data_IF_066882606189
#
_entry.id   IF_066882606189
#
_cell.length_a   1.000
_cell.length_b   1.000
_cell.length_c   1.000
_cell.angle_alpha   90.00
_cell.angle_beta   90.00
_cell.angle_gamma   90.00
#
_symmetry.space_group_name_H-M   'P 1'
#
loop_
_entity.id
_entity.type
_entity.pdbx_description
1 polymer ?
#
# COMPACT_ATOMS: atom_id res chain seq x y z
N UNK A 1 -20.52 -20.51 -6.28
CA UNK A 1 -20.61 -20.70 -5.08
C UNK A 1 -19.63 -19.86 -4.29
N UNK A 2 -19.98 -19.35 -3.52
CA UNK A 2 -18.82 -18.60 -2.78
C UNK A 2 -17.77 -18.84 -2.04
N UNK A 3 -17.11 -18.54 -2.44
CA UNK A 3 -15.76 -19.28 -1.47
C UNK A 3 -15.26 -18.25 -0.86
N UNK A 4 -14.61 -18.92 0.35
CA UNK A 4 -14.69 -17.78 1.85
C UNK A 4 -12.95 -18.90 1.91
N UNK A 5 -12.53 -17.47 2.53
CA UNK A 5 -10.77 -18.13 2.95
C UNK A 5 -10.92 -17.70 4.43
N UNK A 6 -10.63 -18.99 5.32
CA UNK A 6 -10.32 -18.77 6.81
C UNK A 6 -9.03 -18.51 7.32
N UNK A 7 -9.29 -17.54 8.23
CA UNK A 7 -7.97 -17.21 8.77
C UNK A 7 -8.34 -17.39 10.60
N UNK A 8 -7.37 -17.07 10.95
CA UNK A 8 -7.17 -16.11 12.68
C UNK A 8 -6.32 -15.31 12.89
N UNK A 9 -6.62 -14.22 13.48
CA UNK A 9 -5.99 -13.24 14.00
C UNK A 9 -6.69 -12.61 15.60
N UNK A 10 -5.69 -13.04 15.64
CA UNK A 10 -5.30 -11.95 17.52
C UNK A 10 -6.49 -13.15 18.57
N UNK A 11 -6.46 -14.39 18.17
CA UNK A 11 -7.09 -15.16 18.45
C UNK A 11 -8.48 -15.77 18.16
N UNK A 12 -9.34 -14.54 17.36
CA UNK A 12 -10.48 -14.55 16.73
C UNK A 12 -10.29 -15.45 15.31
N UNK A 13 -11.54 -16.63 15.06
CA UNK A 13 -11.38 -16.91 13.87
C UNK A 13 -12.32 -15.72 12.70
N UNK A 14 -11.91 -15.67 11.59
CA UNK A 14 -12.53 -14.85 10.68
C UNK A 14 -12.57 -15.85 9.31
N UNK A 15 -13.68 -14.99 8.52
CA UNK A 15 -13.34 -15.59 7.28
C UNK A 15 -13.54 -14.48 6.39
N UNK A 16 -13.42 -14.34 4.89
CA UNK A 16 -13.25 -13.18 3.84
C UNK A 16 -13.77 -14.38 2.69
N UNK A 17 -14.31 -13.22 1.74
CA UNK A 17 -15.44 -14.05 0.81
C UNK A 17 -13.57 -13.52 -0.36
N UNK A 18 -13.33 -14.48 -1.04
CA UNK A 18 -12.52 -14.69 -2.13
C UNK A 18 -12.71 -13.29 -3.53
N UNK A 19 -14.03 -13.20 -3.67
CA UNK A 19 -14.21 -12.67 -4.50
C UNK A 19 -14.38 -10.75 -4.35
N UNK A 20 -14.98 -11.01 -3.30
CA UNK A 20 -15.56 -9.61 -2.43
C UNK A 20 -15.07 -9.46 -1.06
N UNK A 21 -13.67 -8.72 -0.99
CA UNK A 21 -12.77 -8.26 -0.02
C UNK A 21 -13.62 -7.64 0.80
N UNK A 22 -14.65 -6.81 0.67
CA UNK A 22 -15.02 -6.40 1.76
C UNK A 22 -16.45 -7.01 2.58
N UNK A 23 -16.90 -8.47 2.25
CA UNK A 23 -17.74 -9.02 2.48
C UNK A 23 -16.65 -9.85 3.78
N UNK A 24 -16.30 -9.39 4.90
CA UNK A 24 -15.94 -10.20 5.93
C UNK A 24 -16.63 -10.60 7.27
N UNK A 25 -16.49 -12.13 7.67
CA UNK A 25 -17.04 -12.29 8.90
C UNK A 25 -16.18 -12.67 10.18
N UNK A 26 -16.89 -12.53 10.97
CA UNK A 26 -16.00 -13.03 12.41
C UNK A 26 -16.75 -13.78 13.35
N UNK A 27 -16.34 -15.00 13.62
CA UNK A 27 -16.68 -16.09 14.70
C UNK A 27 -17.55 -15.44 16.05
N UNK A 28 -18.78 -15.34 16.45
CA UNK A 28 -18.82 -14.81 17.59
C UNK A 28 -18.17 -15.23 18.75
N UNK A 29 -18.35 -15.20 19.84
CA UNK A 29 -17.47 -15.96 21.14
C UNK A 29 -18.64 -16.28 21.70
N UNK A 30 -19.78 -16.02 21.61
CA UNK A 30 -20.85 -16.96 22.70
C UNK A 30 -21.41 -18.12 22.70
N UNK A 31 -21.85 -18.34 23.72
CA UNK A 31 -22.34 -20.27 23.73
C UNK A 31 -22.64 -20.88 22.72
N UNK A 32 -23.25 -20.36 21.15
CA UNK A 32 -23.88 -20.59 20.14
C UNK A 32 -23.14 -19.93 19.48
N UNK A 33 -21.71 -19.75 18.98
CA UNK A 33 -20.86 -19.20 17.77
C UNK A 33 -21.64 -18.94 16.71
N UNK A 34 -21.87 -18.03 16.08
CA UNK A 34 -22.24 -17.81 14.72
C UNK A 34 -21.41 -16.55 13.94
N UNK A 35 -21.48 -16.78 12.59
CA UNK A 35 -20.68 -15.44 11.71
C UNK A 35 -21.63 -14.19 11.99
N UNK A 36 -20.58 -12.79 12.08
CA UNK A 36 -21.61 -11.89 12.08
C UNK A 36 -20.58 -10.98 11.02
N UNK A 37 -21.68 -10.83 9.98
CA UNK A 37 -20.31 -9.36 9.22
C UNK A 37 -19.67 -8.33 9.85
N UNK A 38 -18.33 -7.80 9.75
CA UNK A 38 -17.53 -6.95 10.31
C UNK A 38 -18.18 -5.65 9.98
N UNK A 39 -17.86 -4.58 10.21
CA UNK A 39 -18.41 -3.46 9.96
C UNK A 39 -16.67 -2.67 9.50
N UNK A 40 -16.75 -2.17 8.12
CA UNK A 40 -15.35 -1.93 7.65
C UNK A 40 -15.60 0.11 7.86
N UNK A 41 -14.79 0.68 8.98
CA UNK A 41 -14.58 2.10 8.68
C UNK A 41 -13.64 2.91 8.14
N UNK A 42 -13.47 3.98 8.21
CA UNK A 42 -13.04 4.55 7.39
C UNK A 42 -12.05 5.66 8.11
N UNK A 43 -10.48 5.29 8.06
CA UNK A 43 -9.18 6.33 8.86
C UNK A 43 -10.00 7.87 8.79
N UNK A 44 -9.20 8.61 9.36
CA UNK A 44 -9.15 11.00 8.63
C UNK A 44 -8.60 10.65 7.26
N UNK A 45 -7.68 9.26 7.28
CA UNK A 45 -6.30 9.58 6.63
C UNK A 45 -6.79 9.12 5.19
N UNK A 46 -8.49 8.13 5.29
CA UNK A 46 -8.60 7.69 4.02
C UNK A 46 -8.66 6.49 4.10
N UNK A 47 -8.11 5.68 4.80
CA UNK A 47 -7.47 3.92 4.71
C UNK A 47 -9.22 3.25 5.17
N UNK A 48 -9.60 2.55 4.65
CA UNK A 48 -10.30 1.20 5.38
C UNK A 48 -9.51 0.81 6.54
N UNK A 49 -10.39 0.21 7.50
CA UNK A 49 -10.03 -0.72 8.38
C UNK A 49 -10.99 -1.67 9.04
N UNK A 50 -10.89 -2.63 9.82
CA UNK A 50 -11.92 -3.89 10.54
C UNK A 50 -11.38 -3.21 11.84
N UNK A 51 -12.46 -3.63 12.91
CA UNK A 51 -11.58 -3.29 14.28
C UNK A 51 -12.28 -5.30 14.92
N UNK A 52 -10.80 -5.65 15.43
CA UNK A 52 -10.76 -6.97 16.26
C UNK A 52 -10.48 -6.77 17.40
N UNK A 53 -10.54 -6.97 18.61
CA UNK A 53 -10.37 -7.03 19.68
C UNK A 53 -10.28 -5.51 20.23
N UNK A 54 -11.09 -4.47 19.47
CA UNK A 54 -11.05 -3.52 20.01
C UNK A 54 -9.65 -2.47 19.56
N UNK A 55 -9.43 -3.10 18.46
CA UNK A 55 -8.26 -2.58 17.80
C UNK A 55 -8.18 -2.57 16.15
N UNK A 56 -7.92 -1.44 15.94
CA UNK A 56 -7.76 -1.11 14.23
C UNK A 56 -6.97 -1.90 13.28
N UNK A 57 -7.38 -2.60 12.55
CA UNK A 57 -6.33 -3.53 11.67
C UNK A 57 -6.93 -2.74 10.16
N UNK A 58 -5.60 -2.52 9.71
CA UNK A 58 -5.65 -1.89 8.07
C UNK A 58 -6.04 -2.42 7.29
N UNK A 59 -7.19 -2.60 6.22
CA UNK A 59 -8.12 -3.09 5.30
C UNK A 59 -7.32 -4.28 4.42
N UNK A 60 -6.29 -3.44 3.76
CA UNK A 60 -5.66 -3.84 2.58
C UNK A 60 -4.27 -4.58 3.46
N UNK A 61 -3.58 -4.34 4.51
CA UNK A 61 -3.05 -5.32 5.08
C UNK A 61 -3.43 -6.46 5.93
N UNK A 62 -4.84 -6.90 5.99
CA UNK A 62 -5.77 -7.87 6.26
C UNK A 62 -6.38 -8.69 5.14
N UNK A 63 -6.46 -7.81 4.16
CA UNK A 63 -6.68 -8.89 2.91
C UNK A 63 -5.69 -9.41 2.23
N UNK A 64 -4.12 -8.31 1.74
CA UNK A 64 -2.85 -9.14 1.57
C UNK A 64 -2.51 -10.45 2.76
N UNK A 65 -2.90 -10.32 3.96
CA UNK A 65 -2.36 -11.75 4.84
C UNK A 65 -3.56 -12.56 4.72
N UNK A 66 -4.86 -12.10 4.21
CA UNK A 66 -5.78 -13.61 4.27
C UNK A 66 -5.52 -14.19 2.89
N UNK A 67 -4.94 -13.50 2.02
CA UNK A 67 -4.47 -14.07 0.55
C UNK A 67 -3.44 -14.41 0.82
N UNK A 68 -2.53 -14.26 1.79
CA UNK A 68 -1.06 -14.91 1.57
C UNK A 68 -0.48 -14.90 3.17
N UNK A 69 -0.86 -16.25 3.58
CA UNK A 69 -1.13 -16.29 5.35
C UNK A 69 0.27 -17.07 5.73
N UNK A 70 1.26 -16.76 4.78
CA UNK A 70 2.84 -16.86 5.16
C UNK A 70 3.43 -15.54 5.81
N UNK A 71 2.88 -14.62 4.73
CA UNK A 71 2.95 -13.14 5.36
C UNK A 71 2.79 -12.63 6.37
N UNK A 72 4.21 -12.08 7.52
CA UNK A 72 3.88 -11.56 8.91
C UNK A 72 3.21 -10.18 9.02
N UNK A 73 1.84 -9.94 9.26
CA UNK A 73 0.64 -8.91 9.42
C UNK A 73 1.43 -8.26 10.45
N UNK A 74 2.21 -8.50 11.69
CA UNK A 74 2.84 -7.96 12.53
C UNK A 74 3.90 -7.15 12.77
N UNK A 75 4.48 -7.36 11.39
CA UNK A 75 5.73 -7.68 11.15
C UNK A 75 5.91 -5.77 10.49
N UNK A 76 5.83 -4.71 11.24
CA UNK A 76 5.53 -2.97 11.05
C UNK A 76 7.16 -2.76 10.78
N UNK A 77 8.32 -3.40 9.96
CA UNK A 77 9.18 -2.77 9.74
C UNK A 77 9.28 -2.07 8.26
N UNK A 78 10.55 -1.51 7.84
CA UNK A 78 10.34 -0.68 6.54
C UNK A 78 10.54 -1.17 5.38
N UNK A 79 10.63 -2.61 5.48
CA UNK A 79 10.78 -3.73 4.11
C UNK A 79 8.96 -4.49 4.35
N UNK A 80 8.04 -4.00 5.27
CA UNK A 80 6.84 -5.10 4.89
C UNK A 80 5.61 -3.50 4.88
N UNK A 81 5.79 -2.79 4.38
CA UNK A 81 4.60 -2.23 3.74
C UNK A 81 4.10 -2.67 2.60
N UNK A 82 2.47 -2.68 2.88
CA UNK A 82 1.16 -3.00 1.61
C UNK A 82 1.09 -1.81 0.45
N UNK A 83 1.63 -1.67 -0.65
CA UNK A 83 1.17 -0.73 -1.32
C UNK A 83 0.12 -0.91 -2.15
N UNK A 84 -0.91 0.16 -2.75
CA UNK A 84 -1.61 0.08 -3.60
C UNK A 84 -0.88 0.57 -5.12
N UNK A 85 -0.94 -0.55 -6.02
CA UNK A 85 -0.39 -0.57 -7.43
C UNK A 85 -0.66 0.78 -8.12
N UNK A 86 -1.99 1.11 -7.96
CA UNK A 86 -2.42 2.05 -8.66
C UNK A 86 -3.23 3.19 -7.99
N UNK A 87 -1.92 3.15 -6.59
CA UNK A 87 -2.01 4.95 -5.53
C UNK A 87 -3.88 4.87 -5.35
N UNK A 88 -4.40 4.23 -5.38
CA UNK A 88 -5.79 4.29 -4.86
C UNK A 88 -5.95 3.75 -3.66
N UNK A 89 -6.09 4.23 -2.54
CA UNK A 89 -5.98 3.98 -1.34
C UNK A 89 -7.31 2.90 -0.79
N UNK A 90 -7.93 3.36 -1.32
CA UNK A 90 -9.62 2.53 -0.97
C UNK A 90 -10.00 1.27 -2.12
N UNK A 91 -9.21 1.12 -3.23
CA UNK A 91 -9.53 0.02 -4.18
C UNK A 91 -8.04 -1.01 -3.48
N UNK A 92 -8.70 -1.93 -2.72
CA UNK A 92 -8.28 -3.59 -2.32
C UNK A 92 -8.14 -4.58 -2.70
N UNK A 93 -8.55 -4.46 -3.63
CA UNK A 93 -8.37 -5.64 -4.62
C UNK A 93 -7.15 -5.93 -4.36
N UNK A 94 -7.05 -7.61 -3.95
CA UNK A 94 -5.83 -8.36 -3.94
C UNK A 94 -4.34 -8.42 -4.82
N UNK A 95 -5.52 -8.53 -6.27
CA UNK A 95 -4.61 -7.74 -7.99
C UNK A 95 -4.08 -6.57 -7.53
N UNK A 96 -4.42 -5.77 -7.09
CA UNK A 96 -4.03 -4.18 -6.36
C UNK A 96 -2.46 -3.94 -5.53
N UNK A 97 -3.00 -4.98 -4.99
CA UNK A 97 -1.92 -5.18 -3.38
C UNK A 97 -0.78 -5.80 -3.37
N UNK A 98 0.79 -4.78 -3.27
CA UNK A 98 1.72 -6.14 -3.06
C UNK A 98 2.47 -5.27 -2.14
N UNK A 99 3.83 -6.35 -1.69
CA UNK A 99 4.71 -5.51 -0.28
C UNK A 99 6.26 -4.85 -1.12
N UNK A 100 6.39 -4.02 -0.58
CA UNK A 100 7.31 -3.39 -0.91
C UNK A 100 7.80 -3.06 0.68
N UNK A 101 9.21 -1.95 0.32
CA UNK A 101 9.76 -1.49 1.26
C UNK A 101 9.02 -0.09 1.39
N UNK A 102 9.68 0.62 2.76
CA UNK A 102 9.03 2.00 2.80
C UNK A 102 9.56 3.19 2.04
N UNK A 103 10.85 2.32 0.99
CA UNK A 103 11.38 3.66 -0.06
C UNK A 103 10.75 3.42 -1.43
N UNK A 104 10.61 2.13 -1.87
CA UNK A 104 9.60 1.90 -2.79
C UNK A 104 8.37 2.07 -2.36
N UNK A 105 7.58 2.42 -1.17
CA UNK A 105 5.95 2.91 -1.12
C UNK A 105 6.58 4.53 -1.04
N UNK A 106 7.14 4.94 -1.08
CA UNK A 106 7.69 6.72 -1.56
C UNK A 106 7.47 6.73 -2.92
N UNK A 107 7.91 5.69 -3.77
CA UNK A 107 8.07 5.81 -4.99
C UNK A 107 7.08 6.22 -6.09
N UNK A 108 6.07 4.78 -5.15
CA UNK A 108 4.38 5.18 -5.66
C UNK A 108 3.77 6.58 -5.41
N UNK A 109 3.85 7.00 -4.89
CA UNK A 109 4.09 8.61 -4.29
C UNK A 109 3.17 9.85 -6.18
N UNK A 110 2.09 9.89 -6.08
CA UNK A 110 1.57 10.64 -7.19
C UNK A 110 2.03 12.35 -7.47
N UNK A 111 2.11 12.69 -5.70
CA UNK A 111 2.40 13.91 -5.09
C UNK A 111 3.71 14.27 -5.70
N UNK A 112 4.84 13.33 -5.09
CA UNK A 112 6.30 14.07 -5.18
C UNK A 112 6.69 14.20 -6.57
N UNK A 113 7.04 15.59 -6.39
CA UNK A 113 7.60 16.33 -7.77
C UNK A 113 9.22 16.53 -7.29
N UNK A 114 9.97 15.48 -8.19
CA UNK A 114 11.41 15.59 -7.89
C UNK A 114 12.04 16.69 -8.55
N UNK A 115 11.13 18.03 -9.05
CA UNK A 115 12.02 19.49 -9.27
C UNK A 115 10.84 20.70 -8.82
N UNK A 116 12.20 22.21 -8.93
CA UNK A 116 11.33 23.05 -8.03
C UNK A 116 12.52 24.33 -8.50
N UNK A 117 11.90 24.99 -8.99
CA UNK A 117 12.62 26.80 -9.39
C UNK A 117 13.26 27.20 -7.96
N UNK A 118 14.41 26.63 -8.77
CA UNK A 118 15.95 27.34 -7.76
C UNK A 118 15.70 28.84 -8.11
N UNK A 119 15.57 29.61 -6.75
CA UNK A 119 15.57 31.39 -7.16
C UNK A 119 16.51 32.14 -7.19
N UNK A 120 17.93 31.28 -7.06
CA UNK A 120 19.19 32.08 -6.72
C UNK A 120 19.56 32.08 -8.43
N UNK A 121 19.24 31.03 -8.80
CA UNK A 121 20.23 30.81 -10.57
C UNK A 121 18.81 31.18 -11.45
N UNK A 122 17.84 30.98 -11.08
CA UNK A 122 16.42 31.18 -12.23
C UNK A 122 16.56 30.57 -13.05
N UNK A 123 16.64 29.27 -12.42
CA UNK A 123 16.48 27.86 -13.16
C UNK A 123 15.55 26.78 -12.52
N UNK A 124 14.50 25.83 -13.35
CA UNK A 124 14.19 24.74 -12.39
C UNK A 124 15.19 23.69 -12.67
N UNK A 125 15.61 23.04 -11.16
CA UNK A 125 15.99 22.18 -10.25
C UNK A 125 15.25 20.56 -10.01
N UNK A 126 16.05 19.75 -11.27
CA UNK A 126 15.37 18.64 -10.75
C UNK A 126 16.71 17.93 -9.97
N UNK A 127 16.49 17.01 -9.25
CA UNK A 127 17.00 15.89 -8.03
C UNK A 127 15.85 14.96 -7.75
N UNK A 128 16.45 13.58 -7.67
CA UNK A 128 16.35 12.40 -7.07
C UNK A 128 16.56 11.64 -5.95
N UNK A 129 15.18 11.15 -4.84
CA UNK A 129 16.47 10.66 -3.85
C UNK A 129 16.06 9.16 -3.67
N UNK A 130 17.51 8.68 -3.89
CA UNK A 130 17.29 7.14 -4.14
C UNK A 130 18.87 6.47 -2.31
N UNK A 131 18.05 5.64 -2.01
CA UNK A 131 18.85 5.36 -0.19
C UNK A 131 18.87 6.56 1.02
N UNK A 132 18.26 7.07 0.92
CA UNK A 132 18.29 8.70 1.46
C UNK A 132 19.39 9.95 1.23
N UNK A 133 19.92 9.45 -0.20
CA UNK A 133 20.87 10.31 -0.92
C UNK A 133 20.02 11.30 -2.07
N UNK A 134 20.15 12.45 -1.83
CA UNK A 134 19.84 12.94 -2.95
C UNK A 134 20.85 13.26 -4.28
N UNK A 135 19.98 12.42 -5.29
CA UNK A 135 20.55 12.79 -6.66
C UNK A 135 20.44 13.90 -7.87
N UNK A 136 21.19 15.07 -7.73
CA UNK A 136 21.43 16.03 -8.36
C UNK A 136 21.04 15.98 -9.54
N UNK A 137 19.86 15.96 -11.18
CA UNK A 137 19.78 15.81 -12.51
C UNK A 137 19.91 16.80 -12.97
N UNK A 138 20.47 18.15 -12.39
CA UNK A 138 20.28 19.35 -13.20
C UNK A 138 19.46 20.68 -12.90
N UNK A 139 20.16 21.37 -13.89
CA UNK A 139 19.53 22.75 -13.86
C UNK A 139 18.59 23.15 -15.38
N UNK A 140 17.84 23.75 -15.40
CA UNK A 140 16.96 23.45 -16.51
C UNK A 140 16.54 25.11 -17.17
N UNK A 141 16.04 25.32 -18.11
CA UNK A 141 15.20 26.73 -18.49
C UNK A 141 13.78 26.70 -18.09
N UNK A 142 13.57 25.45 -18.68
CA UNK A 142 12.10 25.15 -18.15
C UNK A 142 11.46 24.35 -17.12
N UNK A 143 10.44 24.50 -16.40
CA UNK A 143 9.74 23.15 -16.01
C UNK A 143 9.67 21.86 -16.45
N UNK A 144 9.27 21.56 -17.63
CA UNK A 144 9.14 20.61 -18.46
C UNK A 144 10.19 19.27 -18.74
N UNK A 145 11.38 21.01 -18.72
CA UNK A 145 12.53 19.98 -18.85
C UNK A 145 12.72 18.93 -17.82
N UNK A 146 12.73 19.91 -16.54
CA UNK A 146 13.18 19.66 -15.30
C UNK A 146 11.97 18.05 -15.09
N UNK A 147 11.35 18.07 -15.14
CA UNK A 147 9.90 17.16 -14.83
C UNK A 147 10.56 16.22 -15.86
N UNK A 148 11.15 16.11 -17.20
CA UNK A 148 11.65 14.66 -18.03
C UNK A 148 12.49 14.02 -17.36
N UNK A 149 13.87 15.23 -16.72
CA UNK A 149 14.60 14.92 -16.62
C UNK A 149 14.25 13.69 -15.28
N UNK A 150 13.63 14.42 -14.01
CA UNK A 150 12.86 13.39 -13.28
C UNK A 150 12.23 12.55 -13.45
N UNK A 151 11.28 12.31 -14.50
CA UNK A 151 10.59 11.05 -15.02
C UNK A 151 11.36 10.01 -15.39
N UNK A 152 12.32 10.61 -16.23
CA UNK A 152 13.20 9.61 -16.64
C UNK A 152 14.31 9.19 -15.94
N UNK A 153 14.70 9.46 -14.92
CA UNK A 153 15.47 9.21 -13.12
C UNK A 153 14.78 8.67 -12.63
N UNK A 154 13.36 8.57 -12.55
CA UNK A 154 12.30 7.62 -11.75
C UNK A 154 12.66 6.53 -12.26
N UNK A 155 12.40 6.13 -13.70
CA UNK A 155 12.22 5.05 -15.04
C UNK A 155 13.42 4.14 -14.50
N UNK A 156 14.61 4.58 -14.41
CA UNK A 156 15.99 4.15 -13.82
C UNK A 156 16.13 3.77 -12.33
N UNK A 157 15.54 4.70 -11.57
CA UNK A 157 15.99 4.32 -10.17
C UNK A 157 15.28 4.07 -9.36
N UNK A 158 13.74 4.49 -9.77
CA UNK A 158 12.55 3.87 -8.86
C UNK A 158 12.10 2.21 -9.00
N UNK A 159 12.80 1.18 -9.29
CA UNK A 159 12.67 0.09 -9.82
C UNK A 159 11.77 -0.61 -8.54
N UNK A 160 10.20 -1.31 -8.97
CA UNK A 160 9.54 -1.58 -8.41
C UNK A 160 9.00 -2.75 -8.58
N UNK A 161 8.61 -4.09 -7.40
CA UNK A 161 8.64 -5.22 -7.45
C UNK A 161 7.38 -5.54 -8.50
N UNK A 162 7.88 -6.45 -9.40
CA UNK A 162 6.73 -7.39 -10.33
C UNK A 162 6.36 -7.72 -9.57
N UNK A 163 4.74 -7.97 -10.07
CA UNK A 163 3.65 -9.01 -9.71
C UNK A 163 4.32 -10.08 -10.24
N UNK A 164 4.55 -11.19 -9.17
CA UNK A 164 5.04 -12.69 -9.37
C UNK A 164 3.64 -13.05 -9.57
N UNK A 165 3.13 -13.30 -11.13
CA UNK A 165 1.76 -14.58 -11.12
C UNK A 165 1.82 -15.82 -10.21
N UNK A 166 0.80 -15.80 -9.39
CA UNK A 166 0.28 -17.04 -8.61
C UNK A 166 0.03 -18.01 -9.74
N UNK A 167 1.19 -19.10 -10.02
CA UNK A 167 1.10 -20.23 -10.77
C UNK A 167 -0.15 -21.17 -10.31
#
# INVERSE_FOLDING_TARGET
MMCYIYLKIDGRELMINEDDSYDIKILSTSLVPKWNKLTIGTLSTGYKYIQINGKHKRLHRFIYYAHNQGWNISDNSKNNHIDHIDGDIVNNDIRNLRVVTQQQNNFNRTRAKGYSWHKRDKKWRAQIKLNNKHIHLGYFDTEEEARNAYLEAKKKYHIMPQLVPKS
#
